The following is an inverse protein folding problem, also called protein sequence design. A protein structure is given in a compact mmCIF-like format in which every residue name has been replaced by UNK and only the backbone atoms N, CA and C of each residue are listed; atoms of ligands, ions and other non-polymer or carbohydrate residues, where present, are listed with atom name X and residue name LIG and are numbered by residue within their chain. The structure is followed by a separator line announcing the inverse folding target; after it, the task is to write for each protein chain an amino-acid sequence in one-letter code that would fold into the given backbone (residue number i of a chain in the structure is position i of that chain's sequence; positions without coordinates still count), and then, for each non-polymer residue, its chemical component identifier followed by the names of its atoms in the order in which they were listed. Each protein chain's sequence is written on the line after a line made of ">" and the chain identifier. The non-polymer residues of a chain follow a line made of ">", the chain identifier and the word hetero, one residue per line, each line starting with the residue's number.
data_IF_995261340492
#
_entry.id   IF_995261340492
#
_cell.length_a   1.000
_cell.length_b   1.000
_cell.length_c   1.000
_cell.angle_alpha   90.00
_cell.angle_beta   90.00
_cell.angle_gamma   90.00
#
_symmetry.space_group_name_H-M   'P 1'
#
loop_
_entity.id
_entity.type
_entity.pdbx_description
1 polymer ?
#
# COMPACT_ATOMS: atom_id res chain seq x y z
N UNK A 1 -34.85 2.43 53.72
CA UNK A 1 -34.12 1.87 52.73
C UNK A 1 -33.87 2.62 51.52
N UNK A 2 -32.65 3.42 51.70
CA UNK A 2 -32.90 4.08 50.27
C UNK A 2 -31.61 4.05 49.50
N UNK A 3 -31.91 3.93 48.33
CA UNK A 3 -31.28 2.88 47.33
C UNK A 3 -30.68 4.02 47.26
N UNK A 4 -28.93 3.66 46.88
CA UNK A 4 -28.31 4.01 46.15
C UNK A 4 -27.93 3.99 44.78
N UNK A 5 -28.22 5.30 44.26
CA UNK A 5 -28.40 6.04 42.97
C UNK A 5 -27.10 5.02 41.97
N UNK A 6 -27.47 4.50 41.25
CA UNK A 6 -26.66 3.77 40.16
C UNK A 6 -25.62 4.81 39.38
N UNK A 7 -23.95 4.46 40.13
CA UNK A 7 -22.71 4.61 39.41
C UNK A 7 -22.63 5.44 38.28
N UNK A 8 -22.53 7.21 38.69
CA UNK A 8 -21.12 7.76 37.77
C UNK A 8 -20.26 6.62 37.45
N UNK A 9 -20.62 6.04 36.17
CA UNK A 9 -19.42 5.16 35.13
C UNK A 9 -18.55 6.75 34.45
N UNK A 10 -18.19 7.29 35.58
CA UNK A 10 -16.84 8.08 34.55
C UNK A 10 -16.09 7.02 33.73
N UNK A 11 -16.92 7.33 32.56
CA UNK A 11 -16.29 6.90 31.43
C UNK A 11 -15.10 7.38 30.91
N UNK A 12 -13.67 6.42 30.99
CA UNK A 12 -12.32 6.61 31.13
C UNK A 12 -12.31 7.45 29.47
N UNK A 13 -11.73 8.18 29.33
CA UNK A 13 -11.57 9.03 28.21
C UNK A 13 -10.47 8.17 27.30
N UNK A 14 -10.93 7.29 26.16
CA UNK A 14 -10.22 6.49 25.59
C UNK A 14 -8.97 7.32 24.87
N UNK A 15 -7.80 7.50 25.70
CA UNK A 15 -6.63 8.21 24.81
C UNK A 15 -6.64 7.26 23.17
N UNK A 16 -6.55 8.11 22.54
CA UNK A 16 -6.42 8.45 21.63
C UNK A 16 -4.90 8.10 20.78
N UNK A 17 -5.10 7.09 20.21
CA UNK A 17 -3.09 7.44 19.41
C UNK A 17 -2.86 8.57 19.16
N UNK A 18 -1.52 8.79 19.17
CA UNK A 18 -1.11 10.34 19.00
C UNK A 18 0.47 10.35 18.98
N UNK A 19 1.11 10.32 17.56
CA UNK A 19 2.30 10.29 17.72
C UNK A 19 2.41 12.16 16.98
N UNK A 20 3.28 13.20 17.75
CA UNK A 20 4.01 14.24 16.97
C UNK A 20 4.25 13.90 15.65
N UNK A 21 4.23 14.90 15.06
CA UNK A 21 4.50 14.92 13.40
C UNK A 21 6.26 15.38 13.60
N UNK A 22 7.37 14.85 12.98
CA UNK A 22 8.66 15.53 12.84
C UNK A 22 8.56 16.92 13.27
N UNK A 23 9.24 17.46 13.66
CA UNK A 23 9.20 19.13 14.13
C UNK A 23 9.98 20.12 13.19
N UNK A 24 11.28 18.94 12.37
CA UNK A 24 12.12 19.70 11.87
C UNK A 24 11.72 19.79 9.62
N UNK A 25 10.65 19.62 9.49
CA UNK A 25 10.34 19.38 8.07
C UNK A 25 10.41 20.31 7.16
N UNK A 26 11.47 20.48 6.18
CA UNK A 26 11.28 21.71 5.43
C UNK A 26 10.25 21.52 4.45
N UNK A 27 9.27 22.17 4.49
CA UNK A 27 7.93 22.17 3.45
C UNK A 27 8.12 22.66 2.19
N UNK A 28 9.10 23.66 2.53
CA UNK A 28 8.97 24.82 0.96
C UNK A 28 10.19 23.38 0.35
N UNK A 29 11.24 22.67 0.29
CA UNK A 29 11.82 21.72 -0.67
C UNK A 29 10.44 20.77 -0.57
N UNK A 30 9.89 20.13 0.12
CA UNK A 30 8.53 19.28 -0.16
C UNK A 30 7.65 19.60 -1.14
N UNK A 31 7.50 21.18 -1.46
CA UNK A 31 6.57 21.78 -1.98
C UNK A 31 7.71 21.64 -3.71
N UNK A 32 8.80 21.59 -3.31
CA UNK A 32 9.70 21.86 -4.72
C UNK A 32 9.70 20.55 -5.51
N UNK A 33 9.91 19.40 -4.63
CA UNK A 33 9.49 18.40 -5.08
C UNK A 33 8.05 18.40 -6.10
N UNK A 34 6.73 18.11 -5.24
CA UNK A 34 5.92 17.92 -5.57
C UNK A 34 5.50 18.84 -6.86
N UNK A 35 5.74 20.07 -7.02
CA UNK A 35 5.61 21.16 -8.11
C UNK A 35 6.84 20.79 -9.24
N UNK A 36 7.76 20.52 -9.47
CA UNK A 36 8.84 19.82 -10.27
C UNK A 36 8.87 18.58 -10.89
N UNK A 37 7.98 17.50 -10.20
CA UNK A 37 7.81 16.50 -10.68
C UNK A 37 7.20 16.56 -12.23
N UNK A 38 7.30 15.47 -13.42
CA UNK A 38 6.66 15.02 -13.96
C UNK A 38 6.30 13.98 -14.68
N UNK A 39 5.81 13.83 -15.44
CA UNK A 39 6.26 12.58 -16.33
C UNK A 39 7.58 12.79 -17.50
N UNK A 40 8.42 12.27 -17.16
CA UNK A 40 9.14 12.56 -18.79
C UNK A 40 9.54 11.48 -19.48
N UNK A 41 9.30 11.73 -20.83
CA UNK A 41 9.89 10.48 -21.83
C UNK A 41 10.69 10.62 -22.71
N UNK A 42 11.84 11.32 -22.47
CA UNK A 42 12.96 11.05 -23.07
C UNK A 42 14.43 10.98 -22.09
N UNK A 43 15.33 9.96 -21.25
CA UNK A 43 15.96 10.23 -20.54
C UNK A 43 17.75 10.67 -20.61
N UNK A 44 18.30 11.09 -19.83
CA UNK A 44 19.93 11.33 -20.64
C UNK A 44 20.19 9.85 -20.01
N UNK A 45 21.95 9.52 -20.65
CA UNK A 45 22.53 8.10 -20.28
C UNK A 45 23.18 8.47 -18.44
N UNK A 46 22.60 9.35 -18.00
CA UNK A 46 22.99 9.83 -15.96
C UNK A 46 22.58 8.01 -16.19
N UNK A 47 23.51 7.51 -14.89
CA UNK A 47 23.42 6.42 -14.38
C UNK A 47 22.74 6.85 -12.97
N UNK A 48 21.66 6.15 -12.27
CA UNK A 48 21.26 6.17 -11.01
C UNK A 48 21.91 5.20 -10.13
N UNK A 49 22.78 6.08 -8.94
CA UNK A 49 23.54 5.06 -8.02
C UNK A 49 23.09 4.42 -7.08
N UNK A 50 23.28 2.95 -7.06
CA UNK A 50 22.79 1.84 -6.39
C UNK A 50 21.47 2.57 -4.72
N UNK A 51 22.88 3.20 -4.15
CA UNK A 51 22.32 3.76 -2.79
C UNK A 51 20.84 4.45 -3.04
N UNK A 52 20.79 5.21 -4.01
CA UNK A 52 19.52 6.37 -4.24
C UNK A 52 18.40 5.54 -4.74
N UNK A 53 18.69 4.61 -5.38
CA UNK A 53 17.59 3.56 -6.08
C UNK A 53 17.01 2.57 -4.63
N UNK A 54 17.76 2.53 -4.19
CA UNK A 54 17.41 1.58 -2.59
C UNK A 54 16.96 2.59 -1.37
N UNK A 55 16.95 3.45 -1.58
CA UNK A 55 16.20 4.84 -0.80
C UNK A 55 15.17 4.95 -1.34
N UNK A 56 15.15 5.10 -2.56
CA UNK A 56 13.74 5.12 -2.95
C UNK A 56 12.95 4.27 -2.98
N UNK A 57 13.44 3.00 -2.96
CA UNK A 57 12.78 1.91 -2.92
C UNK A 57 12.38 1.67 -1.42
N UNK A 58 13.01 2.17 -0.42
CA UNK A 58 13.03 1.90 0.67
C UNK A 58 11.76 2.96 1.07
N UNK A 59 11.49 4.27 0.60
CA UNK A 59 10.40 5.48 0.99
C UNK A 59 9.33 4.80 -0.08
N UNK A 60 9.44 3.80 -0.92
CA UNK A 60 8.12 3.47 -1.55
C UNK A 60 7.62 2.58 -0.88
N UNK A 61 8.10 1.68 0.41
CA UNK A 61 7.56 0.38 0.95
C UNK A 61 7.03 1.32 2.05
N UNK A 62 7.16 2.52 2.37
CA UNK A 62 6.40 3.60 3.74
C UNK A 62 5.12 4.03 3.03
N UNK A 63 5.04 3.66 2.17
CA UNK A 63 3.15 4.03 1.78
C UNK A 63 1.92 3.40 2.49
N UNK A 64 0.91 4.04 2.51
CA UNK A 64 -0.02 3.35 3.43
C UNK A 64 -0.70 2.49 3.13
N UNK A 65 -1.09 1.73 3.40
CA UNK A 65 -2.10 0.93 3.23
C UNK A 65 -3.23 -0.01 3.92
N UNK A 66 -4.43 -0.59 3.51
CA UNK A 66 -4.99 -0.96 4.32
C UNK A 66 -4.36 -2.56 4.66
N UNK A 67 -4.40 -2.63 6.05
CA UNK A 67 -4.50 -3.49 7.02
C UNK A 67 -2.89 -3.98 7.20
N UNK A 68 -1.76 -3.02 6.42
CA UNK A 68 -0.48 -3.00 6.32
C UNK A 68 -0.56 -4.49 5.34
N UNK A 69 -1.23 -4.60 4.33
CA UNK A 69 -1.00 -6.37 3.64
C UNK A 69 -0.03 -6.02 2.37
N UNK A 70 0.74 -4.83 2.24
CA UNK A 70 1.55 -4.70 1.14
C UNK A 70 1.19 -5.05 0.21
N UNK A 71 0.56 -5.18 -0.82
CA UNK A 71 0.51 -6.13 -2.02
C UNK A 71 0.96 -5.64 -2.87
N UNK A 72 2.19 -5.25 -2.84
CA UNK A 72 3.18 -4.70 -3.98
C UNK A 72 4.47 -5.65 -3.95
N UNK A 73 5.23 -5.46 -5.27
CA UNK A 73 6.56 -5.80 -5.70
C UNK A 73 6.99 -4.80 -6.71
N UNK A 74 8.10 -4.59 -6.59
CA UNK A 74 8.56 -3.91 -7.41
C UNK A 74 10.36 -4.58 -7.47
N UNK A 75 10.25 -4.76 -9.34
CA UNK A 75 11.60 -5.91 -10.05
C UNK A 75 12.21 -4.37 -10.43
N UNK A 76 13.55 -4.33 -10.11
CA UNK A 76 14.51 -3.50 -11.15
C UNK A 76 15.14 -4.49 -12.07
N UNK A 77 14.96 -4.14 -13.24
CA UNK A 77 15.41 -4.98 -14.17
C UNK A 77 16.37 -4.37 -14.51
N UNK A 78 17.64 -5.30 -14.20
CA UNK A 78 18.98 -4.85 -14.50
C UNK A 78 19.78 -5.48 -15.75
N UNK A 79 19.13 -6.41 -16.38
CA UNK A 79 19.43 -7.39 -17.27
C UNK A 79 19.10 -6.80 -18.68
N UNK A 80 20.52 -6.56 -19.36
CA UNK A 80 20.04 -5.93 -20.82
C UNK A 80 18.94 -6.68 -21.54
N UNK A 81 19.14 -7.92 -22.07
CA UNK A 81 17.96 -8.80 -23.09
C UNK A 81 16.36 -8.68 -22.22
N UNK A 82 16.79 -8.46 -20.64
CA UNK A 82 15.18 -8.22 -19.99
C UNK A 82 14.82 -6.81 -20.41
N UNK A 83 15.55 -5.77 -20.03
CA UNK A 83 15.20 -4.45 -20.85
C UNK A 83 14.77 -4.51 -21.76
N UNK A 84 15.29 -4.77 -23.24
CA UNK A 84 15.09 -5.09 -24.58
C UNK A 84 13.64 -5.65 -24.61
N UNK A 85 13.34 -7.01 -23.86
CA UNK A 85 12.81 -7.33 -23.76
C UNK A 85 10.86 -6.21 -23.42
N UNK A 86 11.11 -5.71 -22.22
CA UNK A 86 10.27 -4.66 -21.43
C UNK A 86 10.11 -3.52 -22.35
N UNK A 87 11.00 -2.85 -23.31
CA UNK A 87 10.96 -1.90 -24.19
C UNK A 87 9.68 -2.85 -25.19
N UNK A 88 10.04 -3.56 -25.67
CA UNK A 88 8.72 -4.14 -26.63
C UNK A 88 7.48 -4.40 -26.27
N UNK A 89 7.38 -4.86 -24.88
CA UNK A 89 5.99 -4.83 -23.93
C UNK A 89 5.55 -3.53 -23.78
N UNK A 90 6.10 -2.22 -23.54
CA UNK A 90 5.90 -0.78 -23.82
C UNK A 90 5.86 -0.22 -25.10
N UNK A 91 5.55 -1.02 -26.22
CA UNK A 91 4.99 -0.81 -27.73
C UNK A 91 6.36 0.27 -27.92
N UNK A 92 7.68 0.11 -27.64
CA UNK A 92 8.87 0.74 -28.42
C UNK A 92 8.89 2.15 -27.76
N UNK A 93 8.07 2.61 -26.83
CA UNK A 93 8.02 3.98 -25.47
C UNK A 93 9.47 4.42 -25.60
N UNK A 94 9.65 5.90 -26.17
CA UNK A 94 11.19 6.37 -25.77
C UNK A 94 11.73 6.51 -24.22
N UNK A 95 10.75 6.85 -23.46
CA UNK A 95 10.45 6.87 -21.66
C UNK A 95 11.51 5.17 -21.44
N UNK A 96 10.51 4.05 -21.77
CA UNK A 96 11.00 2.74 -21.88
C UNK A 96 12.76 2.63 -22.29
N UNK A 97 12.81 3.22 -23.89
CA UNK A 97 14.38 3.12 -24.21
C UNK A 97 15.53 3.89 -23.81
N UNK A 98 14.98 5.02 -23.41
CA UNK A 98 15.95 5.90 -22.46
C UNK A 98 16.25 5.94 -21.00
N UNK A 99 15.48 5.28 -20.54
CA UNK A 99 15.53 5.09 -19.46
C UNK A 99 16.62 4.40 -18.62
N UNK A 100 17.50 4.57 -17.84
CA UNK A 100 18.63 4.12 -17.36
C UNK A 100 18.26 2.48 -16.40
N UNK A 101 17.54 2.65 -15.68
CA UNK A 101 16.69 1.82 -15.19
C UNK A 101 15.22 1.44 -15.53
N UNK A 102 14.73 0.59 -15.35
CA UNK A 102 13.05 -0.30 -15.57
C UNK A 102 12.77 -0.51 -14.55
N UNK A 103 11.68 -0.13 -13.92
CA UNK A 103 11.26 -0.74 -12.74
C UNK A 103 9.76 -1.19 -12.81
N UNK A 104 9.75 -2.50 -12.33
CA UNK A 104 8.35 -3.37 -12.82
C UNK A 104 7.63 -3.42 -11.53
N UNK A 105 6.34 -2.22 -11.08
CA UNK A 105 5.65 -2.55 -10.00
C UNK A 105 4.42 -3.86 -10.38
N UNK A 106 4.84 -4.28 -9.30
CA UNK A 106 3.19 -5.64 -9.67
C UNK A 106 2.42 -5.69 -8.42
N UNK A 107 1.14 -5.28 -9.14
CA UNK A 107 -0.21 -5.76 -7.94
C UNK A 107 -0.39 -7.49 -7.33
N UNK A 108 0.22 -7.43 -5.98
CA UNK A 108 -0.17 -9.03 -5.56
C UNK A 108 -1.15 -9.76 -4.82
N UNK A 109 -2.26 -9.77 -5.57
CA UNK A 109 -3.30 -10.73 -4.84
C UNK A 109 -3.00 -12.11 -4.17
N UNK A 110 -2.03 -12.69 -4.55
CA UNK A 110 -1.54 -14.29 -4.62
C UNK A 110 -1.02 -14.09 -3.10
N UNK A 111 -0.39 -12.86 -2.05
CA UNK A 111 0.74 -12.54 -1.07
C UNK A 111 -0.36 -12.52 0.06
N UNK A 112 -1.21 -12.11 -0.01
CA UNK A 112 -2.41 -11.94 1.32
C UNK A 112 -2.05 -12.39 2.36
N UNK A 113 -2.20 -13.96 2.12
CA UNK A 113 -2.15 -14.70 3.26
C UNK A 113 -0.77 -14.46 3.80
N UNK A 114 0.25 -14.57 2.73
CA UNK A 114 1.88 -14.23 3.53
C UNK A 114 2.36 -13.29 4.50
N UNK A 115 1.48 -12.05 4.05
CA UNK A 115 1.86 -10.73 4.21
C UNK A 115 1.08 -10.71 5.74
N UNK A 116 -0.43 -11.03 5.75
CA UNK A 116 -1.21 -11.08 6.99
C UNK A 116 -0.32 -11.99 8.32
N UNK A 117 1.17 -12.98 7.87
CA UNK A 117 1.49 -13.80 8.69
C UNK A 117 2.25 -12.62 9.26
N UNK A 118 3.59 -12.38 8.45
CA UNK A 118 4.57 -11.53 8.23
C UNK A 118 4.13 -10.59 9.06
N UNK A 119 3.08 -9.56 9.29
CA UNK A 119 2.77 -8.80 9.94
C UNK A 119 2.45 -9.15 11.42
N UNK A 120 2.24 -10.46 11.70
CA UNK A 120 2.05 -11.13 13.32
C UNK A 120 3.58 -11.50 13.81
N UNK A 121 4.74 -11.99 12.38
CA UNK A 121 5.38 -12.87 13.37
C UNK A 121 6.67 -11.19 13.55
N UNK A 122 6.36 -10.43 12.48
CA UNK A 122 7.23 -8.48 12.41
C UNK A 122 6.50 -7.66 13.43
N UNK A 123 5.86 -8.10 14.37
CA UNK A 123 5.33 -7.20 15.16
C UNK A 123 5.64 -6.25 16.10
N UNK A 124 5.48 -4.82 16.16
CA UNK A 124 6.95 -4.03 16.86
C UNK A 124 7.15 -4.22 18.28
N UNK A 125 6.40 -5.03 18.85
CA UNK A 125 6.37 -5.29 20.06
C UNK A 125 6.22 -6.88 20.80
N UNK A 126 7.05 -7.77 21.62
CA UNK A 126 7.31 -8.77 22.25
C UNK A 126 6.41 -9.69 21.59
N UNK A 127 4.81 -9.34 21.97
CA UNK A 127 3.50 -10.15 21.59
C UNK A 127 2.63 -9.18 20.63
N UNK A 128 2.32 -9.88 19.80
CA UNK A 128 1.12 -9.49 19.18
C UNK A 128 -0.44 -9.64 20.06
N UNK A 129 -1.41 -8.64 20.23
CA UNK A 129 -2.35 -8.18 21.12
C UNK A 129 -2.72 -9.77 20.63
N UNK A 130 -4.10 -10.57 21.32
CA UNK A 130 -5.02 -11.38 20.60
C UNK A 130 -5.95 -10.86 19.45
N UNK A 131 -6.42 -9.67 19.87
CA UNK A 131 -7.26 -9.04 18.90
C UNK A 131 -6.31 -8.88 17.43
N UNK A 132 -5.22 -8.70 17.74
CA UNK A 132 -4.45 -8.19 16.61
C UNK A 132 -3.83 -9.92 15.70
N UNK A 133 -3.93 -10.48 16.43
CA UNK A 133 -3.53 -11.80 15.92
C UNK A 133 -4.91 -12.27 15.34
N UNK A 134 -5.90 -12.43 15.81
CA UNK A 134 -7.25 -12.65 15.27
C UNK A 134 -7.87 -11.92 13.91
N UNK A 135 -7.64 -10.48 14.37
CA UNK A 135 -7.92 -9.93 12.60
C UNK A 135 -6.88 -10.32 11.85
N UNK A 136 -5.32 -10.61 11.81
CA UNK A 136 -4.71 -10.96 11.15
C UNK A 136 -5.15 -12.30 10.93
N UNK A 137 -5.44 -13.29 10.66
CA UNK A 137 -6.22 -14.61 10.96
C UNK A 137 -7.43 -14.61 10.23
N UNK A 138 -8.36 -13.39 10.09
CA UNK A 138 -9.74 -13.81 9.25
C UNK A 138 -9.30 -12.60 7.68
N UNK A 139 -8.34 -11.16 8.42
CA UNK A 139 -8.17 -10.32 7.28
C UNK A 139 -8.05 -10.92 5.79
N UNK A 140 -7.40 -12.19 5.35
CA UNK A 140 -7.44 -12.58 3.97
C UNK A 140 -8.12 -13.15 3.39
N UNK A 141 -9.26 -13.59 4.26
CA UNK A 141 -10.54 -13.92 3.53
C UNK A 141 -11.53 -12.54 3.46
N UNK A 142 -11.14 -11.91 3.36
CA UNK A 142 -11.87 -10.54 2.83
C UNK A 142 -11.41 -10.70 1.50
N UNK A 143 -10.17 -10.63 1.40
CA UNK A 143 -9.39 -10.64 -0.43
C UNK A 143 -9.96 -11.69 -1.08
N UNK A 144 -9.71 -13.26 -0.57
CA UNK A 144 -10.43 -14.09 -1.29
C UNK A 144 -11.51 -14.32 -1.88
N UNK A 145 -11.56 -14.15 -3.22
CA UNK A 145 -12.76 -14.72 -3.84
C UNK A 145 -13.08 -15.68 -4.04
N UNK A 146 -14.15 -16.20 -3.60
CA UNK A 146 -14.44 -17.62 -3.87
C UNK A 146 -14.55 -18.13 -4.96
N UNK A 147 -14.77 -19.42 -5.06
CA UNK A 147 -14.81 -20.15 -6.43
C UNK A 147 -15.92 -19.62 -7.46
N UNK A 148 -17.24 -19.41 -7.22
CA UNK A 148 -18.54 -19.18 -7.47
C UNK A 148 -18.72 -17.44 -7.54
N UNK A 149 -18.48 -16.81 -8.44
CA UNK A 149 -19.22 -15.17 -8.66
C UNK A 149 -20.70 -15.24 -8.27
N UNK A 150 -21.51 -16.13 -7.93
CA UNK A 150 -22.70 -15.92 -7.41
C UNK A 150 -22.97 -16.07 -6.11
N UNK A 151 -21.95 -16.36 -5.34
CA UNK A 151 -21.74 -16.24 -3.61
C UNK A 151 -21.37 -15.22 -3.29
N UNK A 152 -20.60 -14.65 -4.28
CA UNK A 152 -19.69 -12.94 -4.28
C UNK A 152 -20.62 -11.85 -4.11
N UNK A 153 -21.38 -12.11 -5.18
CA UNK A 153 -22.63 -10.95 -5.82
C UNK A 153 -23.78 -11.06 -4.35
N UNK A 154 -24.30 -12.62 -4.14
CA UNK A 154 -24.91 -12.49 -2.82
C UNK A 154 -24.72 -11.62 -1.50
N UNK A 155 -23.41 -12.45 -1.13
CA UNK A 155 -22.60 -11.74 -0.21
C UNK A 155 -22.57 -10.02 -0.37
N UNK A 156 -22.24 -9.34 -1.47
CA UNK A 156 -22.41 -8.14 -1.90
C UNK A 156 -23.52 -7.26 -1.52
N UNK A 157 -24.53 -7.78 -1.71
CA UNK A 157 -26.21 -7.57 -1.57
C UNK A 157 -26.25 -7.34 0.13
N UNK A 158 -26.07 -8.55 0.61
CA UNK A 158 -25.95 -9.04 2.14
C UNK A 158 -25.28 -7.40 2.96
N UNK A 159 -23.87 -7.81 2.19
CA UNK A 159 -23.29 -6.90 3.29
C UNK A 159 -23.20 -5.56 3.09
N UNK A 160 -23.79 -5.10 1.99
CA UNK A 160 -24.38 -3.22 1.81
C UNK A 160 -25.40 -3.10 2.74
N UNK A 161 -26.41 -4.12 2.61
CA UNK A 161 -27.41 -4.13 4.05
C UNK A 161 -26.74 -4.42 5.26
N UNK A 162 -26.10 -5.11 5.56
CA UNK A 162 -25.63 -4.82 6.46
C UNK A 162 -24.41 -3.61 7.12
N UNK A 163 -24.32 -3.21 5.87
CA UNK A 163 -23.76 -1.79 6.58
C UNK A 163 -24.11 -0.86 6.41
N UNK A 164 -25.39 -0.31 6.10
CA UNK A 164 -26.62 0.25 6.52
C UNK A 164 -26.96 -0.08 7.97
N UNK A 165 -26.80 -1.02 8.81
CA UNK A 165 -27.25 -1.25 9.95
C UNK A 165 -25.84 -0.70 10.96
N UNK A 166 -24.62 -1.41 10.39
CA UNK A 166 -22.98 -1.04 10.76
C UNK A 166 -22.16 -0.73 10.21
N UNK A 167 -21.74 0.44 10.29
CA UNK A 167 -21.38 1.18 9.32
C UNK A 167 -19.72 1.02 9.34
N UNK A 168 -19.23 0.29 10.43
CA UNK A 168 -17.90 0.07 10.84
C UNK A 168 -17.25 -1.15 10.20
N UNK A 169 -18.30 -2.06 9.06
CA UNK A 169 -17.49 -3.08 8.33
C UNK A 169 -16.32 -2.77 7.33
N UNK A 170 -15.68 -3.46 7.38
CA UNK A 170 -14.72 -2.93 6.52
C UNK A 170 -15.02 -3.37 4.77
N UNK A 171 -14.72 -2.98 3.84
CA UNK A 171 -14.47 -2.63 2.57
C UNK A 171 -13.91 -4.44 2.38
N UNK A 172 -14.81 -5.24 1.98
CA UNK A 172 -14.20 -6.65 1.48
C UNK A 172 -14.10 -6.79 0.14
N UNK A 173 -13.45 -7.45 -0.85
CA UNK A 173 -13.63 -7.74 -2.00
C UNK A 173 -14.60 -8.60 -2.09
N UNK A 174 -15.40 -8.83 -3.26
CA UNK A 174 -16.55 -9.47 -3.63
C UNK A 174 -16.28 -10.10 -4.83
N UNK A 175 -15.60 -9.96 -5.45
CA UNK A 175 -15.18 -10.65 -6.87
C UNK A 175 -13.65 -10.26 -7.08
N UNK A 176 -12.68 -10.91 -7.88
CA UNK A 176 -11.78 -10.90 -8.56
C UNK A 176 -10.85 -9.95 -8.71
N UNK A 177 -12.12 -9.03 -9.37
CA UNK A 177 -11.81 -7.98 -9.94
C UNK A 177 -11.85 -6.80 -9.13
N UNK A 178 -12.53 -6.51 -8.07
CA UNK A 178 -12.43 -6.13 -6.57
C UNK A 178 -11.02 -6.31 -6.02
N UNK A 179 -10.34 -7.28 -5.70
CA UNK A 179 -9.61 -7.77 -5.08
C UNK A 179 -7.90 -7.05 -6.06
N UNK A 180 -8.03 -6.77 -7.22
CA UNK A 180 -7.11 -6.45 -8.31
C UNK A 180 -6.98 -5.32 -8.30
N UNK A 181 -8.43 -4.69 -8.21
CA UNK A 181 -8.69 -2.84 -7.68
C UNK A 181 -7.99 -2.44 -6.38
N UNK A 182 -8.17 -3.39 -5.57
CA UNK A 182 -7.32 -3.10 -4.36
C UNK A 182 -6.26 -2.78 -4.11
N UNK A 183 -5.19 -4.02 -5.04
CA UNK A 183 -4.14 -4.48 -4.63
C UNK A 183 -3.75 -3.00 -5.77
N UNK A 184 -4.09 -2.49 -6.81
CA UNK A 184 -3.67 -1.86 -7.82
C UNK A 184 -3.57 -0.04 -7.44
N UNK A 185 -4.65 0.08 -6.85
CA UNK A 185 -4.73 1.70 -5.96
C UNK A 185 -3.58 1.26 -4.99
N UNK A 186 -3.61 0.71 -3.46
CA UNK A 186 -2.53 0.34 -3.06
C UNK A 186 -1.45 0.53 -3.16
N UNK A 187 -0.83 -0.35 -4.79
CA UNK A 187 0.26 -0.57 -5.47
C UNK A 187 0.86 1.03 -5.88
N UNK A 188 -0.31 1.82 -6.45
CA UNK A 188 -0.16 2.79 -6.74
C UNK A 188 0.15 4.05 -5.45
N UNK A 189 0.03 3.57 -4.71
CA UNK A 189 0.29 4.74 -3.42
C UNK A 189 1.78 4.63 -3.19
N UNK A 190 2.46 3.30 -2.91
CA UNK A 190 3.81 3.11 -3.48
C UNK A 190 4.48 3.61 -4.67
N UNK A 191 4.07 3.31 -5.88
CA UNK A 191 4.49 3.62 -6.73
C UNK A 191 4.86 5.39 -6.74
N UNK A 192 3.72 6.35 -6.28
CA UNK A 192 3.36 8.04 -5.62
C UNK A 192 4.61 7.92 -5.26
N UNK A 193 4.98 7.45 -3.77
CA UNK A 193 6.28 7.37 -3.25
C UNK A 193 7.16 7.29 -3.60
N UNK A 194 7.58 6.30 -4.31
CA UNK A 194 9.12 6.12 -5.32
C UNK A 194 9.17 7.25 -6.25
N UNK A 195 8.30 7.69 -7.01
CA UNK A 195 8.64 8.98 -8.03
C UNK A 195 8.60 10.31 -7.74
N UNK A 196 8.03 10.10 -6.02
CA UNK A 196 8.51 11.65 -5.24
C UNK A 196 9.78 11.66 -4.71
N UNK A 197 10.07 10.09 -4.48
CA UNK A 197 11.88 9.93 -4.27
C UNK A 197 12.75 10.21 -4.53
N UNK A 198 12.71 10.02 -6.27
CA UNK A 198 13.39 9.82 -7.63
C UNK A 198 13.59 11.11 -7.52
N UNK A 199 12.61 11.96 -7.54
CA UNK A 199 12.40 13.74 -7.56
C UNK A 199 13.31 14.34 -6.49
N UNK A 200 13.12 14.12 -4.97
CA UNK A 200 13.97 14.51 -4.29
C UNK A 200 15.53 14.17 -4.87
N UNK A 201 16.01 12.65 -4.75
CA UNK A 201 17.16 12.33 -5.02
C UNK A 201 17.73 13.09 -6.73
N UNK A 202 16.70 14.44 -7.21
CA UNK A 202 17.15 15.10 -8.61
C UNK A 202 17.40 14.00 -9.77
N UNK A 203 16.75 12.48 -9.87
CA UNK A 203 15.96 12.23 -10.83
C UNK A 203 14.61 12.24 -11.30
N UNK A 204 14.30 12.27 -12.70
CA UNK A 204 12.94 11.59 -13.30
C UNK A 204 12.38 10.21 -13.55
N UNK A 205 11.62 10.21 -13.52
CA UNK A 205 10.33 9.11 -13.69
C UNK A 205 9.81 9.20 -14.63
#
# INVERSE_FOLDING_TARGET
>A
MSNPNPTDVKAEKKERYFEPAPQDIDVENFKKVIQSRRSVRKFTDKAIPAEVLDDCLDMALLAPNSSNLQPWTFVVVQNPAKKKQLVKACLGQLAARTAAELIVCIARTDRVDEMAKKNISEFPFPEAPAAVKKYYKFIPYNYKTGYLNAVGNFKKVAFKIARTLDKQLPVTAFNPADAKLWASKTTALACENMVLALRAHGFDS
#
